data_IF_480737079571
#
_entry.id   IF_480737079571
#
_cell.length_a   1.000
_cell.length_b   1.000
_cell.length_c   1.000
_cell.angle_alpha   90.00
_cell.angle_beta   90.00
_cell.angle_gamma   90.00
#
_symmetry.space_group_name_H-M   'P 1'
#
loop_
_entity.id
_entity.type
_entity.pdbx_description
1 polymer ?
#
# COMPACT_ATOMS: atom_id res chain seq x y z
N UNK A 1 23.10 10.95 -6.29
CA UNK A 1 22.07 10.88 -5.78
C UNK A 1 21.39 9.79 -6.06
N UNK A 2 20.68 9.33 -4.63
CA UNK A 2 20.65 8.03 -4.12
C UNK A 2 18.69 7.49 -4.70
N UNK A 3 19.23 7.23 -5.97
CA UNK A 3 17.84 6.31 -6.75
C UNK A 3 17.46 5.53 -5.46
N UNK A 4 15.73 5.34 -5.81
CA UNK A 4 15.62 3.92 -4.88
C UNK A 4 15.00 4.06 -3.92
N UNK A 5 14.82 4.86 -2.99
CA UNK A 5 14.47 4.85 -1.68
C UNK A 5 12.70 5.81 -1.15
N UNK A 6 12.37 5.95 -2.59
CA UNK A 6 11.00 6.68 -2.33
C UNK A 6 9.93 5.69 -2.18
N UNK A 7 10.09 4.42 -3.03
CA UNK A 7 9.48 3.53 -3.31
C UNK A 7 9.57 2.97 -1.78
N UNK A 8 10.62 2.98 -0.82
CA UNK A 8 10.31 2.41 0.37
C UNK A 8 9.44 2.93 1.27
N UNK A 9 9.63 4.17 1.11
CA UNK A 9 9.12 5.16 1.94
C UNK A 9 7.64 4.89 1.65
N UNK A 10 6.98 4.80 0.35
CA UNK A 10 5.67 4.52 -0.04
C UNK A 10 5.10 2.87 0.70
N UNK A 11 5.69 2.13 0.05
CA UNK A 11 5.56 0.72 0.15
C UNK A 11 5.77 0.18 1.31
N UNK A 12 6.67 0.70 2.48
CA UNK A 12 7.18 -0.35 3.64
C UNK A 12 6.47 0.68 4.82
N UNK A 13 6.58 2.05 5.13
CA UNK A 13 5.76 2.55 5.39
C UNK A 13 4.47 2.50 6.06
N UNK A 14 4.33 2.35 7.22
CA UNK A 14 3.25 2.42 7.97
C UNK A 14 1.48 3.43 7.90
N UNK A 15 2.44 4.61 8.51
CA UNK A 15 1.37 5.45 8.22
C UNK A 15 1.26 6.24 7.22
N UNK A 16 0.39 7.13 6.90
CA UNK A 16 0.31 8.18 5.60
C UNK A 16 1.03 9.39 6.24
N UNK A 17 1.32 10.22 5.77
CA UNK A 17 2.45 11.03 5.72
C UNK A 17 1.34 12.04 6.41
N UNK A 18 2.01 13.29 7.67
CA UNK A 18 1.73 13.54 8.47
C UNK A 18 1.83 15.32 7.67
N UNK A 19 2.41 15.49 6.64
CA UNK A 19 2.91 17.10 6.70
C UNK A 19 2.45 16.65 5.18
N UNK A 20 2.97 17.64 3.61
CA UNK A 20 2.17 18.29 2.73
C UNK A 20 2.09 16.95 2.09
N UNK A 21 3.05 15.40 2.20
CA UNK A 21 3.13 14.64 1.48
C UNK A 21 2.06 13.66 1.83
N UNK A 22 0.82 12.99 2.06
CA UNK A 22 0.24 11.75 2.20
C UNK A 22 1.04 10.51 1.95
N UNK A 23 1.64 10.65 0.91
CA UNK A 23 1.89 9.14 0.73
C UNK A 23 3.42 8.40 1.53
N UNK A 24 4.06 9.81 1.59
CA UNK A 24 5.40 9.50 2.73
C UNK A 24 5.39 9.87 3.86
N UNK A 25 6.30 9.33 4.80
CA UNK A 25 5.96 9.64 5.82
C UNK A 25 6.80 11.09 5.96
N UNK A 26 6.79 11.94 6.81
CA UNK A 26 7.50 12.99 7.52
C UNK A 26 8.73 12.43 8.44
N UNK A 27 9.27 14.09 8.52
CA UNK A 27 10.98 13.39 9.40
C UNK A 27 10.68 13.11 10.65
N UNK A 28 9.64 13.30 11.13
CA UNK A 28 9.47 13.06 12.41
C UNK A 28 8.98 11.51 12.56
N UNK A 29 7.86 10.76 11.51
CA UNK A 29 7.71 9.87 11.33
C UNK A 29 8.69 8.97 11.68
N UNK A 30 9.73 8.80 10.29
CA UNK A 30 10.95 8.34 10.33
C UNK A 30 11.76 7.96 11.47
N UNK A 31 11.90 9.30 12.30
CA UNK A 31 13.07 9.46 13.80
C UNK A 31 11.88 8.19 14.39
N UNK A 32 11.06 8.33 14.53
CA UNK A 32 10.18 8.17 15.94
C UNK A 32 9.17 6.60 15.20
N UNK A 33 8.58 6.23 14.80
CA UNK A 33 7.99 5.04 13.88
C UNK A 33 9.33 3.87 13.83
N UNK A 34 8.78 2.78 14.44
CA UNK A 34 9.59 1.21 14.34
C UNK A 34 8.88 0.83 13.11
N UNK A 35 9.86 0.46 12.03
CA UNK A 35 10.07 0.23 10.81
C UNK A 35 9.19 -1.15 10.80
N UNK A 36 8.51 -1.63 9.95
CA UNK A 36 8.38 -3.67 10.00
C UNK A 36 9.35 -4.23 10.20
N UNK A 37 10.18 -5.24 10.91
CA UNK A 37 10.88 -6.00 9.99
C UNK A 37 11.24 -6.82 9.57
N UNK A 38 10.91 -5.73 8.27
CA UNK A 38 11.21 -6.76 6.84
C UNK A 38 12.65 -6.50 6.46
N UNK A 39 13.20 -8.40 6.89
CA UNK A 39 13.87 -8.91 6.51
C UNK A 39 14.36 -8.55 5.09
N UNK A 40 15.54 -7.18 4.74
CA UNK A 40 15.94 -6.68 3.78
C UNK A 40 15.65 -6.91 2.09
N UNK A 41 13.97 -7.17 1.79
CA UNK A 41 13.38 -6.66 0.63
C UNK A 41 12.93 -5.80 0.12
N UNK A 42 14.17 -4.80 -0.40
CA UNK A 42 13.80 -3.54 -0.37
C UNK A 42 12.90 -3.24 -1.67
N UNK A 43 11.82 -2.24 -1.89
CA UNK A 43 11.10 -2.12 -3.20
C UNK A 43 11.75 -1.98 -4.05
N UNK A 44 11.84 -2.70 -5.45
CA UNK A 44 12.11 -2.19 -6.50
C UNK A 44 11.19 -1.23 -7.53
N UNK A 45 10.12 -0.88 -7.16
CA UNK A 45 9.38 0.43 -7.67
C UNK A 45 9.73 1.62 -6.91
N UNK A 46 9.87 2.39 -7.76
CA UNK A 46 10.20 3.96 -7.00
C UNK A 46 9.21 4.92 -7.24
N UNK A 47 9.10 5.86 -6.80
CA UNK A 47 8.37 7.25 -6.79
C UNK A 47 8.85 8.18 -7.10
N UNK A 48 8.54 8.51 -8.44
CA UNK A 48 9.75 10.12 -9.25
C UNK A 48 8.67 11.31 -9.20
N UNK A 49 9.17 12.75 -9.25
CA UNK A 49 8.46 13.36 -9.34
C UNK A 49 7.90 13.82 -11.16
N UNK A 50 6.78 13.96 -11.34
CA UNK A 50 6.78 14.71 -13.03
C UNK A 50 6.53 16.43 -13.16
N UNK A 51 7.63 16.86 -13.41
CA UNK A 51 7.84 18.15 -13.74
C UNK A 51 6.40 18.83 -14.25
N UNK A 52 5.79 17.40 -15.62
CA UNK A 52 4.82 18.36 -16.36
C UNK A 52 3.17 18.51 -15.32
N UNK A 53 3.08 17.37 -14.62
CA UNK A 53 1.91 17.82 -13.98
C UNK A 53 2.16 18.42 -12.56
N UNK A 54 3.56 18.76 -12.27
CA UNK A 54 3.76 19.08 -10.82
C UNK A 54 3.36 18.13 -9.51
N UNK A 55 3.63 16.85 -10.05
CA UNK A 55 3.19 15.51 -9.39
C UNK A 55 3.93 14.79 -8.81
N UNK A 56 3.75 13.57 -7.69
CA UNK A 56 4.56 12.19 -7.62
C UNK A 56 3.67 11.51 -8.33
N UNK A 57 4.47 10.23 -9.22
CA UNK A 57 3.86 9.24 -9.48
C UNK A 57 4.76 7.87 -8.79
N UNK A 58 4.07 6.78 -9.25
CA UNK A 58 4.92 5.48 -9.48
C UNK A 58 6.00 5.78 -11.02
N UNK A 59 6.99 4.94 -10.44
CA UNK A 59 7.90 5.32 -11.86
C UNK A 59 7.65 4.47 -12.78
N UNK A 60 6.84 2.91 -12.57
CA UNK A 60 6.73 2.21 -13.20
C UNK A 60 4.97 1.68 -13.19
N UNK A 61 4.13 1.21 -13.84
CA UNK A 61 2.88 0.86 -13.78
C UNK A 61 3.06 -0.03 -12.91
N UNK A 62 1.93 0.19 -11.37
CA UNK A 62 1.75 -0.66 -10.32
C UNK A 62 0.50 -1.66 -10.67
N UNK A 63 0.24 -2.65 -9.87
CA UNK A 63 -0.85 -3.43 -10.33
C UNK A 63 -1.81 -2.70 -9.18
N UNK A 64 -3.08 -2.33 -9.72
CA UNK A 64 -3.82 -1.90 -8.84
C UNK A 64 -5.20 -2.69 -8.74
N UNK A 65 -5.74 -2.69 -7.49
CA UNK A 65 -7.40 -3.60 -7.33
C UNK A 65 -8.31 -2.17 -6.96
N UNK A 66 -8.82 -2.06 -7.61
CA UNK A 66 -9.53 -0.52 -7.53
C UNK A 66 -10.60 -0.38 -6.16
N UNK A 67 -10.87 -1.78 -5.78
CA UNK A 67 -12.08 -2.17 -4.98
C UNK A 67 -11.82 -3.69 -4.37
N UNK A 68 -11.37 -3.06 -3.34
CA UNK A 68 -11.47 -4.49 -2.04
C UNK A 68 -11.86 -3.99 -0.76
N UNK A 69 -12.52 -4.83 0.24
CA UNK A 69 -13.45 -4.63 1.45
C UNK A 69 -11.72 -4.96 2.17
N UNK A 70 -11.48 -4.11 3.31
CA UNK A 70 -11.03 -4.66 4.35
C UNK A 70 -11.47 -4.60 5.32
N UNK A 71 -11.35 -6.08 6.30
CA UNK A 71 -11.80 -5.87 7.53
C UNK A 71 -11.12 -6.72 8.59
N UNK A 72 -10.84 -6.67 9.60
CA UNK A 72 -10.55 -7.15 10.92
C UNK A 72 -9.46 -6.82 11.25
N UNK A 73 -8.92 -5.24 10.21
CA UNK A 73 -8.20 -4.26 10.80
C UNK A 73 -7.90 -3.12 11.36
N UNK A 74 -9.19 -2.70 12.00
CA UNK A 74 -9.69 -1.80 12.72
C UNK A 74 -8.97 -1.45 14.04
N UNK A 75 -8.88 -2.80 15.13
CA UNK A 75 -8.21 -2.67 16.28
C UNK A 75 -6.77 -2.54 16.71
N UNK A 76 -6.23 -1.77 17.13
CA UNK A 76 -5.34 -1.51 17.58
C UNK A 76 -4.45 -3.08 18.01
N UNK A 77 -3.51 -3.76 17.77
CA UNK A 77 -3.20 -4.85 18.26
C UNK A 77 -1.98 -4.84 18.93
N UNK A 78 -1.64 -6.35 19.71
CA UNK A 78 -0.37 -6.04 20.49
C UNK A 78 0.49 -5.93 19.95
N UNK A 79 1.65 -5.22 20.91
CA UNK A 79 2.98 -4.77 20.38
C UNK A 79 3.69 -6.36 19.63
N UNK A 80 3.61 -7.46 20.17
CA UNK A 80 4.48 -8.87 19.45
C UNK A 80 4.05 -9.25 18.20
N UNK A 81 3.12 -8.99 17.60
CA UNK A 81 2.15 -9.95 16.36
C UNK A 81 1.39 -9.26 15.38
N UNK A 82 1.89 -9.92 14.40
CA UNK A 82 0.65 -9.33 13.01
C UNK A 82 -0.11 -9.33 13.40
N UNK A 83 -1.37 -8.30 13.03
CA UNK A 83 -2.63 -8.23 13.21
C UNK A 83 -3.09 -8.68 11.86
N UNK A 84 -4.09 -9.57 11.43
CA UNK A 84 -4.65 -10.57 10.83
C UNK A 84 -6.15 -9.83 10.22
N UNK A 85 -6.19 -9.60 9.02
CA UNK A 85 -7.45 -9.73 8.55
C UNK A 85 -7.86 -10.37 7.37
N UNK A 86 -9.15 -9.77 6.55
CA UNK A 86 -9.27 -10.32 5.34
C UNK A 86 -9.60 -9.27 4.24
N UNK A 87 -9.15 -9.43 2.98
CA UNK A 87 -9.06 -8.96 1.91
C UNK A 87 -10.49 -9.53 1.09
N UNK A 88 -12.00 -8.81 0.67
CA UNK A 88 -12.79 -9.26 -0.46
C UNK A 88 -12.73 -8.69 -1.13
N UNK A 89 -12.47 -9.61 -2.44
CA UNK A 89 -12.70 -8.29 -3.78
C UNK A 89 -13.13 -9.33 -4.91
N UNK A 90 -13.96 -8.57 -6.11
CA UNK A 90 -14.32 -9.22 -6.84
C UNK A 90 -13.21 -9.24 -8.27
N UNK A 91 -13.76 -10.42 -9.05
CA UNK A 91 -13.81 -10.53 -10.36
C UNK A 91 -14.32 -9.91 -10.98
N UNK A 92 -13.52 -10.10 -12.55
CA UNK A 92 -14.59 -9.56 -13.74
C UNK A 92 -15.79 -10.35 -13.73
N UNK A 93 -16.05 -11.74 -12.98
CA UNK A 93 -17.32 -12.37 -13.37
C UNK A 93 -18.35 -11.87 -12.14
N UNK A 94 -17.78 -10.64 -11.38
CA UNK A 94 -18.40 -10.07 -9.81
C UNK A 94 -18.23 -11.43 -8.87
N UNK A 95 -17.16 -12.30 -9.07
CA UNK A 95 -17.17 -13.73 -8.39
C UNK A 95 -16.48 -13.03 -7.07
N UNK A 96 -16.55 -13.21 -5.88
CA UNK A 96 -16.09 -12.83 -4.52
C UNK A 96 -14.83 -13.48 -4.03
N UNK A 97 -13.38 -12.83 -4.29
CA UNK A 97 -12.53 -13.94 -3.61
C UNK A 97 -12.13 -13.29 -2.27
N UNK A 98 -11.78 -14.00 -1.33
CA UNK A 98 -11.08 -13.88 -0.15
C UNK A 98 -9.90 -14.09 0.18
N UNK A 99 -9.00 -13.22 0.63
CA UNK A 99 -7.58 -13.27 0.82
C UNK A 99 -6.95 -12.75 2.04
N UNK A 100 -6.21 -13.97 3.09
CA UNK A 100 -5.87 -13.40 4.24
C UNK A 100 -4.58 -12.24 4.30
N UNK A 101 -4.71 -10.97 4.78
CA UNK A 101 -3.91 -10.27 4.89
C UNK A 101 -3.52 -9.83 6.40
N UNK A 102 -1.75 -9.09 6.51
CA UNK A 102 -1.60 -8.94 7.74
C UNK A 102 -0.97 -7.71 8.01
N UNK A 103 -0.80 -6.92 8.59
CA UNK A 103 -0.25 -5.37 9.10
C UNK A 103 0.30 -5.91 10.24
N UNK A 104 2.11 -5.67 9.82
CA UNK A 104 3.02 -5.54 10.68
C UNK A 104 3.49 -4.34 11.57
N UNK A 105 2.33 -4.02 11.77
CA UNK A 105 2.33 -2.41 12.84
C UNK A 105 1.09 -2.48 13.31
N UNK A 106 1.54 -1.42 14.31
CA UNK A 106 -0.22 -1.21 15.28
C UNK A 106 -1.03 -0.15 14.40
N UNK A 107 -0.81 0.83 13.44
CA UNK A 107 -1.70 1.97 13.30
C UNK A 107 -3.05 0.95 12.11
N UNK A 108 -3.94 1.24 13.31
CA UNK A 108 -5.39 0.55 12.69
C UNK A 108 -5.46 0.93 11.43
N UNK A 109 -6.62 0.21 9.97
CA UNK A 109 -6.55 0.12 9.31
C UNK A 109 -8.10 -0.31 9.82
N UNK A 110 -9.06 1.33 9.42
CA UNK A 110 -10.83 0.83 9.79
C UNK A 110 -11.41 0.03 8.36
N UNK A 111 -12.63 -0.84 8.98
CA UNK A 111 -13.09 -2.06 7.92
C UNK A 111 -13.69 -0.85 6.94
N UNK A 112 -13.65 -1.32 5.65
CA UNK A 112 -13.96 -0.51 4.66
C UNK A 112 -13.55 -0.80 2.74
N UNK A 113 -14.32 -0.23 2.69
CA UNK A 113 -13.49 -0.19 0.60
C UNK A 113 -12.26 0.41 0.74
N UNK A 114 -11.51 -0.02 -0.36
CA UNK A 114 -9.87 0.75 -0.25
C UNK A 114 -9.34 0.09 -1.85
N UNK A 115 -9.02 0.97 -2.56
CA UNK A 115 -7.54 0.98 -3.20
C UNK A 115 -6.55 0.23 -3.02
N UNK A 116 -6.19 -0.63 -3.87
CA UNK A 116 -5.06 -1.74 -3.06
C UNK A 116 -4.02 -1.56 -4.11
N UNK A 117 -2.67 -1.09 -4.19
CA UNK A 117 -1.43 -0.84 -4.93
C UNK A 117 -0.43 -1.87 -4.39
N UNK A 118 0.12 -2.85 -5.61
CA UNK A 118 0.95 -3.73 -5.32
C UNK A 118 2.05 -3.49 -6.30
N UNK A 119 2.94 -3.62 -5.74
CA UNK A 119 4.70 -3.52 -6.54
C UNK A 119 4.51 -4.76 -7.68
N UNK A 120 4.98 -4.70 -8.74
CA UNK A 120 5.09 -5.71 -9.93
C UNK A 120 6.23 -6.62 -9.36
N UNK A 121 7.09 -6.53 -8.61
CA UNK A 121 8.31 -7.56 -9.29
C UNK A 121 8.49 -8.36 -7.66
N UNK A 122 8.26 -7.41 -6.54
CA UNK A 122 8.49 -8.14 -5.14
C UNK A 122 7.41 -8.15 -4.43
N UNK A 123 6.51 -9.06 -3.66
CA UNK A 123 5.62 -9.15 -3.46
C UNK A 123 5.85 -9.39 -1.98
N UNK A 124 5.77 -8.57 -0.96
CA UNK A 124 5.13 -8.88 0.18
C UNK A 124 4.48 -7.43 0.62
N UNK A 125 4.16 -6.23 0.16
CA UNK A 125 3.30 -5.28 0.91
C UNK A 125 2.95 -4.89 -0.34
N UNK A 126 1.35 -4.31 0.05
CA UNK A 126 0.46 -3.75 -1.20
C UNK A 126 0.32 -2.25 0.45
N UNK A 127 0.28 -1.60 -0.93
CA UNK A 127 -0.17 0.35 -0.37
C UNK A 127 -1.95 0.21 0.02
N UNK A 128 -2.58 0.28 0.83
CA UNK A 128 -4.06 0.80 1.42
C UNK A 128 -4.25 1.93 1.04
N UNK A 129 -5.22 2.29 0.45
CA UNK A 129 -5.76 3.69 0.41
C UNK A 129 -6.81 3.98 -0.39
N UNK A 130 -6.81 5.62 -1.20
CA UNK A 130 -8.39 6.13 -1.71
C UNK A 130 -8.00 6.70 -3.03
N UNK A 131 -8.86 6.30 -3.67
CA UNK A 131 -8.92 6.88 -4.85
C UNK A 131 -9.25 8.45 -4.66
N UNK A 132 -8.87 9.53 -4.40
CA UNK A 132 -9.11 10.69 -5.10
C UNK A 132 -10.06 11.37 -5.98
N UNK A 133 -10.95 12.53 -6.40
CA UNK A 133 -11.75 12.69 -7.23
C UNK A 133 -10.63 13.14 -8.44
N UNK A 134 -9.76 13.45 -8.23
CA UNK A 134 -8.45 13.73 -9.09
C UNK A 134 -7.70 13.13 -9.67
N UNK A 135 -8.50 11.50 -9.74
CA UNK A 135 -7.58 10.43 -9.88
C UNK A 135 -6.35 9.88 -8.94
N UNK A 136 -5.90 10.45 -7.94
CA UNK A 136 -4.75 10.88 -7.36
C UNK A 136 -4.83 9.25 -6.19
N UNK A 137 -3.53 8.86 -5.81
CA UNK A 137 -3.78 7.78 -4.53
C UNK A 137 -3.75 8.64 -2.93
N UNK A 138 -4.57 8.66 -2.36
CA UNK A 138 -4.22 8.84 -1.23
C UNK A 138 -4.09 7.82 -0.03
N UNK A 139 -2.28 7.62 0.20
CA UNK A 139 -2.45 6.60 0.88
C UNK A 139 -3.02 6.64 2.51
N UNK A 140 -2.97 5.38 3.09
CA UNK A 140 -4.15 5.25 3.97
C UNK A 140 -3.11 4.27 5.01
N UNK A 141 -2.66 3.06 4.63
CA UNK A 141 -1.67 2.03 5.47
C UNK A 141 -0.57 1.46 3.96
N UNK A 142 -0.42 -0.06 4.55
CA UNK A 142 0.34 -0.91 4.24
C UNK A 142 -0.10 -2.49 4.79
N UNK A 143 -0.09 -3.36 3.60
CA UNK A 143 -0.60 -4.52 4.57
C UNK A 143 0.21 -5.26 3.86
N UNK A 144 0.58 -6.89 4.71
CA UNK A 144 1.11 -8.09 3.73
C UNK A 144 -0.01 -9.07 3.13
N UNK A 145 -0.07 -9.84 2.28
CA UNK A 145 -1.26 -10.80 1.89
C UNK A 145 -0.63 -12.24 1.34
N UNK A 146 -1.30 -12.83 0.71
CA UNK A 146 -1.03 -13.99 0.62
C UNK A 146 -0.45 -14.37 -0.80
N UNK A 147 1.22 -14.61 -0.55
CA UNK A 147 1.57 -13.55 -1.69
C UNK A 147 1.65 -14.83 -2.71
N UNK A 148 1.28 -15.73 -3.56
CA UNK A 148 1.16 -16.27 -4.35
C UNK A 148 -0.62 -16.04 -5.31
N UNK A 149 -1.89 -16.15 -4.48
CA UNK A 149 -3.05 -15.96 -4.17
C UNK A 149 -3.25 -14.82 -4.88
N UNK A 150 -2.94 -13.67 -3.87
CA UNK A 150 -3.42 -12.40 -4.52
C UNK A 150 -2.77 -11.61 -5.39
N UNK A 151 -1.11 -12.23 -5.65
CA UNK A 151 -0.09 -12.47 -6.82
C UNK A 151 -1.23 -12.73 -8.48
N UNK A 152 -1.87 -13.32 -7.89
CA UNK A 152 -2.51 -14.32 -9.36
C UNK A 152 -3.73 -13.30 -9.56
N UNK A 153 -4.33 -12.86 -8.55
CA UNK A 153 -5.55 -12.45 -8.94
C UNK A 153 -6.27 -11.42 -10.76
N UNK A 154 -6.67 -12.10 -10.87
CA UNK A 154 -6.78 -11.52 -12.11
C UNK A 154 -7.67 -10.28 -12.54
N UNK A 155 -8.38 -9.89 -11.55
CA UNK A 155 -8.93 -8.66 -10.93
C UNK A 155 -8.04 -7.34 -11.21
N UNK A 156 -6.72 -7.49 -11.01
CA UNK A 156 -5.82 -6.42 -10.87
C UNK A 156 -5.49 -5.99 -12.25
N UNK A 157 -5.56 -4.43 -12.41
CA UNK A 157 -4.82 -3.54 -13.61
C UNK A 157 -3.36 -3.41 -13.31
N UNK A 158 -2.89 -2.98 -14.42
CA UNK A 158 -1.79 -2.14 -14.66
C UNK A 158 -1.76 -1.13 -15.19
N UNK A 159 -1.74 0.21 -13.80
CA UNK A 159 -1.73 1.32 -14.41
C UNK A 159 -0.24 2.00 -13.83
N UNK A 160 -0.39 3.31 -14.44
CA UNK A 160 0.85 4.35 -13.71
C UNK A 160 -0.09 4.98 -13.07
N UNK A 161 0.20 5.25 -11.35
CA UNK A 161 -0.62 6.13 -10.46
C UNK A 161 -0.09 7.21 -9.87
N UNK A 162 -0.57 8.27 -9.78
CA UNK A 162 0.00 9.47 -9.44
C UNK A 162 -0.52 9.38 -7.61
N UNK A 163 0.72 10.18 -6.96
CA UNK A 163 0.12 9.96 -5.42
C UNK A 163 -0.45 11.77 -4.78
N UNK A 164 -1.01 11.50 -3.81
CA UNK A 164 -1.55 12.58 -2.81
C UNK A 164 -0.40 13.24 -2.28
#
# INVERSE_FOLDING_TARGET
MLNGYRGDLFFLYPKPGDGNSIWRPSWNQVMTDKLPSTDRDRCYEDVEWDEEKGAYRCSQPVRCIERGYIRELAVEGPQERPRSGELEVKDADMTPHVFKIAASHRYPIPDGSYTLLGPKRFQMCWVVGRRLPDDRFEKVSVVTGERQRLKRFGGARELVQYLA
#
